data_IF_969730389696
#
_entry.id   IF_969730389696
#
_cell.length_a   1.000
_cell.length_b   1.000
_cell.length_c   1.000
_cell.angle_alpha   90.00
_cell.angle_beta   90.00
_cell.angle_gamma   90.00
#
_symmetry.space_group_name_H-M   'P 1'
#
loop_
_entity.id
_entity.type
_entity.pdbx_description
1 polymer ?
#
# COMPACT_ATOMS: atom_id res chain seq x y z
N UNK A 1 41.61 -23.46 21.67
CA UNK A 1 40.43 -23.63 21.25
C UNK A 1 39.61 -22.17 21.11
N UNK A 2 39.52 -21.01 20.22
CA UNK A 2 39.16 -19.83 20.92
C UNK A 2 37.43 -19.95 19.54
N UNK A 3 36.47 -19.79 20.83
CA UNK A 3 34.78 -20.02 20.07
C UNK A 3 34.26 -18.51 20.46
N UNK A 4 34.83 -17.28 19.22
CA UNK A 4 35.04 -15.70 19.27
C UNK A 4 34.41 -14.98 17.38
N UNK A 5 33.91 -16.08 16.94
CA UNK A 5 33.60 -16.04 15.91
C UNK A 5 32.10 -15.36 15.02
N UNK A 6 31.13 -16.43 15.85
CA UNK A 6 29.91 -16.41 15.69
C UNK A 6 28.69 -15.18 15.90
N UNK A 7 29.37 -14.36 16.78
CA UNK A 7 28.49 -13.18 16.58
C UNK A 7 28.27 -11.99 16.59
N UNK A 8 29.08 -11.77 15.34
CA UNK A 8 29.36 -10.86 14.48
C UNK A 8 28.60 -11.17 13.30
N UNK A 9 27.90 -12.07 12.46
CA UNK A 9 27.04 -12.24 11.34
C UNK A 9 25.72 -12.14 11.59
N UNK A 10 25.06 -12.05 13.00
CA UNK A 10 23.47 -12.14 13.11
C UNK A 10 22.90 -10.29 13.20
N UNK A 11 24.27 -9.33 13.66
CA UNK A 11 24.23 -8.17 13.52
C UNK A 11 24.02 -7.31 12.13
N UNK A 12 24.28 -7.83 11.10
CA UNK A 12 24.19 -7.25 9.79
C UNK A 12 22.58 -7.48 9.43
N UNK A 13 22.42 -8.68 9.53
CA UNK A 13 20.75 -8.93 9.39
C UNK A 13 19.70 -7.72 9.49
N UNK A 14 19.99 -7.42 11.03
CA UNK A 14 19.12 -6.51 11.20
C UNK A 14 18.61 -5.24 10.54
N UNK A 15 19.62 -4.23 10.30
CA UNK A 15 19.88 -3.17 9.43
C UNK A 15 18.44 -3.32 8.15
N UNK A 16 18.51 -4.51 7.54
CA UNK A 16 17.40 -4.86 6.28
C UNK A 16 16.15 -5.06 6.73
N UNK A 17 15.55 -4.91 7.42
CA UNK A 17 14.29 -5.80 8.09
C UNK A 17 13.48 -4.24 8.59
N UNK A 18 13.59 -3.25 8.20
CA UNK A 18 13.09 -1.86 8.08
C UNK A 18 12.63 -1.22 6.63
N UNK A 19 11.85 -2.48 5.67
CA UNK A 19 11.32 -2.33 4.52
C UNK A 19 10.05 -1.14 5.15
N UNK A 20 10.21 -0.22 4.35
CA UNK A 20 9.23 0.63 4.78
C UNK A 20 7.62 0.59 4.04
N UNK A 21 7.09 0.16 4.91
CA UNK A 21 5.71 -0.30 4.20
C UNK A 21 5.03 1.20 3.77
N UNK A 22 4.47 1.00 2.62
CA UNK A 22 4.36 2.13 1.14
C UNK A 22 3.80 3.43 2.44
N UNK A 23 4.03 4.17 2.58
CA UNK A 23 3.33 5.78 3.84
C UNK A 23 2.71 6.68 2.35
N UNK A 24 1.46 7.06 2.93
CA UNK A 24 0.72 8.31 2.56
C UNK A 24 0.77 9.34 3.27
N UNK A 25 1.40 10.25 2.62
CA UNK A 25 1.67 11.45 4.09
C UNK A 25 0.15 11.87 4.16
N UNK A 26 -0.43 12.56 5.47
CA UNK A 26 -1.36 12.85 5.80
C UNK A 26 -2.64 12.17 5.69
N UNK A 27 -1.93 11.14 5.72
CA UNK A 27 -3.46 9.60 6.07
C UNK A 27 -3.21 9.15 7.18
N UNK A 28 -4.37 8.77 7.90
CA UNK A 28 -4.82 7.47 8.51
C UNK A 28 -4.33 5.87 7.99
N UNK A 29 -3.98 5.02 8.40
CA UNK A 29 -4.31 3.35 8.28
C UNK A 29 -5.60 2.67 8.74
N UNK A 30 -6.20 2.41 7.73
CA UNK A 30 -7.21 1.70 7.83
C UNK A 30 -7.11 -0.04 7.94
N UNK A 31 -7.42 -0.63 8.46
CA UNK A 31 -7.20 -2.41 7.97
C UNK A 31 -8.05 -2.78 7.65
N UNK A 32 -8.82 -3.50 6.73
CA UNK A 32 -9.62 -4.34 6.32
C UNK A 32 -9.38 -5.60 5.75
N UNK A 33 -10.28 -6.55 5.58
CA UNK A 33 -10.16 -7.87 5.18
C UNK A 33 -11.04 -8.27 3.58
N UNK A 34 -10.36 -8.19 2.85
CA UNK A 34 -10.90 -8.52 1.32
C UNK A 34 -10.36 -9.90 0.88
N UNK A 35 -11.90 -10.72 0.69
CA UNK A 35 -11.45 -12.22 0.46
C UNK A 35 -10.06 -13.20 1.29
N UNK A 36 -10.39 -12.83 2.05
CA UNK A 36 -10.00 -13.15 3.42
C UNK A 36 -8.30 -13.09 3.31
N UNK A 37 -7.85 -11.90 2.64
CA UNK A 37 -6.44 -11.12 2.77
C UNK A 37 -6.78 -9.77 3.38
N UNK A 38 -5.67 -9.28 4.49
CA UNK A 38 -5.17 -7.93 4.92
C UNK A 38 -4.71 -7.08 4.04
N UNK A 39 -5.26 -5.54 4.04
CA UNK A 39 -4.92 -4.86 3.56
C UNK A 39 -5.04 -3.40 4.71
N UNK A 40 -3.82 -2.80 4.24
CA UNK A 40 -4.00 -1.35 4.59
C UNK A 40 -4.78 -0.36 3.59
N UNK A 41 -5.44 0.56 4.08
CA UNK A 41 -5.76 1.37 3.13
C UNK A 41 -5.75 2.83 3.72
N UNK A 42 -5.24 3.63 3.13
CA UNK A 42 -4.54 5.06 3.17
C UNK A 42 -5.39 5.87 2.23
N UNK A 43 -5.97 6.81 2.91
CA UNK A 43 -6.84 7.67 2.07
C UNK A 43 -6.33 9.22 2.50
N UNK A 44 -6.06 10.18 1.89
CA UNK A 44 -5.10 11.72 2.31
C UNK A 44 -6.15 12.65 0.89
N UNK A 45 -6.02 13.69 1.41
CA UNK A 45 -6.38 15.00 0.18
C UNK A 45 -5.15 15.52 -0.07
N UNK A 46 -5.03 15.31 -1.56
CA UNK A 46 -4.09 16.03 -1.94
C UNK A 46 -3.98 17.67 -2.30
N UNK A 47 -2.86 18.26 -2.67
CA UNK A 47 -3.01 19.78 -3.15
C UNK A 47 -3.56 20.32 -3.35
N UNK A 48 -4.46 20.08 -4.38
CA UNK A 48 -5.74 20.63 -5.32
C UNK A 48 -7.03 20.38 -5.00
N UNK A 49 -7.69 21.28 -4.56
CA UNK A 49 -9.33 21.09 -4.25
C UNK A 49 -9.97 19.97 -4.63
N UNK A 50 -10.59 19.07 -4.31
CA UNK A 50 -11.43 18.07 -4.65
C UNK A 50 -10.26 17.02 -5.45
N UNK A 51 -9.01 16.74 -4.86
CA UNK A 51 -8.34 15.25 -5.18
C UNK A 51 -7.59 14.75 -4.23
N UNK A 52 -8.00 13.53 -4.37
CA UNK A 52 -7.49 12.63 -3.05
C UNK A 52 -6.38 11.47 -3.75
N UNK A 53 -6.00 11.25 -2.75
CA UNK A 53 -4.75 9.82 -3.14
C UNK A 53 -5.53 8.95 -2.17
N UNK A 54 -5.25 7.78 -2.68
CA UNK A 54 -5.31 6.71 -1.97
C UNK A 54 -4.14 5.37 -2.40
N UNK A 55 -3.73 5.38 -1.22
CA UNK A 55 -2.72 3.67 -0.89
C UNK A 55 -3.57 2.46 -0.15
N UNK A 56 -3.37 1.39 -1.47
CA UNK A 56 -3.34 0.26 -0.91
C UNK A 56 -2.15 -0.60 -1.01
N UNK A 57 -1.93 -1.14 0.75
CA UNK A 57 -0.77 -1.72 1.03
C UNK A 57 -1.29 -3.07 1.26
N UNK A 58 -0.25 -4.40 1.34
CA UNK A 58 -0.77 -5.92 1.28
C UNK A 58 0.05 -5.59 2.89
N UNK A 59 -0.86 -5.98 3.56
CA UNK A 59 -0.03 -6.62 5.06
C UNK A 59 0.32 -7.80 5.28
N UNK A 60 0.68 -8.38 4.64
CA UNK A 60 1.47 -10.02 4.40
C UNK A 60 2.44 -9.66 2.83
N UNK A 61 3.36 -10.71 3.40
CA UNK A 61 4.33 -10.85 2.22
C UNK A 61 3.81 -11.57 1.15
N UNK A 62 4.27 -10.95 -0.65
CA UNK A 62 3.95 -11.82 -1.46
C UNK A 62 4.80 -12.72 -1.80
N UNK A 63 5.13 -13.79 -2.39
CA UNK A 63 6.49 -14.51 -3.46
C UNK A 63 5.69 -14.85 -4.47
N UNK A 64 6.98 -14.19 -5.39
CA UNK A 64 6.24 -14.11 -6.73
C UNK A 64 5.02 -13.27 -7.50
N UNK A 65 5.03 -11.71 -7.54
CA UNK A 65 3.60 -11.27 -7.64
C UNK A 65 3.43 -11.16 -8.83
N UNK A 66 1.86 -11.61 -9.47
CA UNK A 66 1.92 -11.46 -10.54
C UNK A 66 1.05 -9.70 -10.91
N UNK A 67 1.89 -9.18 -11.27
CA UNK A 67 1.64 -7.95 -11.12
C UNK A 67 0.20 -7.24 -11.34
N UNK A 68 -0.22 -7.74 -12.63
CA UNK A 68 -1.67 -7.37 -13.25
C UNK A 68 -3.13 -8.41 -12.64
N UNK A 69 -2.31 -9.54 -12.33
CA UNK A 69 -3.71 -9.98 -10.70
C UNK A 69 -3.49 -9.09 -9.16
N UNK A 70 -2.38 -8.71 -8.90
CA UNK A 70 -2.24 -7.97 -7.73
C UNK A 70 -3.13 -6.22 -7.92
N UNK A 71 -3.09 -5.74 -9.34
CA UNK A 71 -3.51 -4.58 -9.78
C UNK A 71 -5.37 -4.66 -9.50
N UNK A 72 -5.60 -5.71 -10.59
CA UNK A 72 -7.05 -5.99 -10.14
C UNK A 72 -7.18 -6.46 -8.97
N UNK A 73 -7.09 -6.99 -8.03
CA UNK A 73 -7.36 -7.24 -6.26
C UNK A 73 -7.14 -6.02 -6.19
N UNK A 74 -5.88 -5.05 -5.76
CA UNK A 74 -6.39 -3.76 -5.31
C UNK A 74 -7.21 -2.93 -6.02
N UNK A 75 -8.03 -3.05 -6.77
CA UNK A 75 -8.66 -2.39 -7.81
C UNK A 75 -9.91 -2.18 -6.77
N UNK A 76 -10.47 -3.60 -6.75
CA UNK A 76 -11.45 -4.05 -6.19
C UNK A 76 -11.61 -3.63 -4.63
N UNK A 77 -10.21 -3.44 -3.70
CA UNK A 77 -10.21 -2.83 -2.52
C UNK A 77 -10.51 -1.15 -2.50
N UNK A 78 -9.68 -0.73 -3.56
CA UNK A 78 -9.75 0.94 -3.36
C UNK A 78 -11.04 0.92 -4.23
N UNK A 79 -11.68 0.89 -4.66
CA UNK A 79 -12.68 1.52 -5.48
C UNK A 79 -14.10 1.59 -4.56
N UNK A 80 -14.72 1.18 -3.23
CA UNK A 80 -15.48 1.28 -2.51
C UNK A 80 -15.26 2.42 -1.52
N UNK A 81 -13.54 2.73 -1.47
CA UNK A 81 -13.18 3.93 -0.62
C UNK A 81 -13.55 5.05 -1.07
N UNK A 82 -12.87 5.47 -2.64
CA UNK A 82 -12.91 6.44 -3.63
C UNK A 82 -14.67 6.32 -3.75
N UNK A 83 -15.37 5.74 -3.88
CA UNK A 83 -16.85 5.87 -4.26
C UNK A 83 -17.39 6.93 -2.54
N UNK A 84 -16.91 6.15 -1.15
CA UNK A 84 -17.76 6.75 -0.24
C UNK A 84 -16.70 7.76 -0.11
N UNK A 85 -15.39 8.25 -0.23
CA UNK A 85 -14.81 9.89 -0.12
C UNK A 85 -15.65 10.61 -1.26
N UNK A 86 -16.10 10.67 -2.29
CA UNK A 86 -16.61 11.71 -3.04
C UNK A 86 -18.05 11.52 -3.16
N UNK A 87 -18.59 10.18 -2.42
CA UNK A 87 -19.78 10.57 -2.38
C UNK A 87 -20.73 10.65 -3.77
N UNK A 88 -20.15 10.51 -4.55
CA UNK A 88 -20.72 10.62 -5.62
C UNK A 88 -19.31 10.40 -6.87
N UNK A 89 -19.47 10.25 -8.45
CA UNK A 89 -18.52 10.15 -9.29
C UNK A 89 -17.14 10.64 -8.96
N UNK A 90 -16.39 10.01 -9.77
CA UNK A 90 -15.18 10.15 -9.47
C UNK A 90 -14.05 9.83 -10.62
N UNK A 91 -13.10 10.93 -11.08
CA UNK A 91 -12.13 10.75 -11.80
C UNK A 91 -11.04 10.15 -11.60
N UNK A 92 -10.30 9.01 -11.96
CA UNK A 92 -8.71 8.44 -11.98
C UNK A 92 -7.99 9.65 -12.82
N UNK A 93 -7.13 9.97 -12.21
CA UNK A 93 -5.98 11.20 -12.49
C UNK A 93 -4.76 10.04 -12.67
N UNK A 94 -4.35 9.46 -11.96
CA UNK A 94 -3.30 8.61 -11.95
C UNK A 94 -3.35 7.33 -10.90
N UNK A 95 -2.85 6.01 -11.43
CA UNK A 95 -2.75 5.00 -11.34
C UNK A 95 -1.42 4.08 -11.46
N UNK A 96 -0.54 3.51 -10.25
CA UNK A 96 0.43 3.55 -9.89
C UNK A 96 0.67 1.81 -9.16
N UNK A 97 1.05 1.11 -9.86
CA UNK A 97 1.72 -0.17 -9.19
C UNK A 97 3.05 -0.42 -8.17
N UNK A 98 3.20 -0.10 -7.32
CA UNK A 98 4.14 0.56 -6.42
C UNK A 98 4.96 -1.26 -6.11
N UNK A 99 6.41 -0.95 -6.04
CA UNK A 99 6.69 -2.59 -5.63
C UNK A 99 5.59 -4.51 -6.13
N UNK A 100 5.20 -3.43 -7.73
CA UNK A 100 4.09 -4.80 -7.97
C UNK A 100 3.60 -5.40 -7.27
N UNK A 101 2.84 -4.91 -6.38
CA UNK A 101 1.65 -5.53 -5.47
C UNK A 101 1.26 -4.65 -4.82
N UNK A 102 1.48 -3.17 -4.52
CA UNK A 102 0.74 -1.97 -3.73
C UNK A 102 0.60 -1.41 -4.70
N UNK A 103 -1.02 -0.63 -4.53
CA UNK A 103 -1.62 0.23 -5.82
C UNK A 103 -1.56 1.72 -4.69
N UNK A 104 -1.15 2.30 -5.64
CA UNK A 104 -1.61 4.17 -5.81
C UNK A 104 -2.37 4.56 -6.50
N UNK A 105 -3.35 5.29 -6.36
CA UNK A 105 -4.25 6.22 -6.65
C UNK A 105 -4.45 7.69 -6.51
N UNK A 106 -4.45 8.19 -7.59
CA UNK A 106 -4.84 10.07 -7.39
C UNK A 106 -6.10 10.11 -8.22
N UNK A 107 -7.20 10.53 -7.56
CA UNK A 107 -8.84 10.92 -8.13
C UNK A 107 -9.28 12.01 -7.63
N UNK A 108 -9.71 12.62 -8.58
CA UNK A 108 -11.11 13.66 -8.12
C UNK A 108 -12.06 13.29 -8.16
N UNK A 109 -12.89 13.90 -7.14
CA UNK A 109 -14.71 13.96 -7.13
C UNK A 109 -14.90 14.91 -8.06
N UNK A 110 -16.31 14.76 -8.61
CA UNK A 110 -17.03 15.16 -9.18
C UNK A 110 -18.05 16.09 -9.00
#
# INVERSE_FOLDING_TARGET
>A
MTPRAWAAAVAGLALAACVSKGSLEGSQVQIVRVEGRLYEVRVAKAEVEGEYRIMVVRATVVVDPDPQRESARNWNVVQPFMEQTCKGPFVVLDQNLLDKVNLYVRFRCT
#
